data_IF_548809984368
#
_entry.id   IF_548809984368
#
_cell.length_a   1.000
_cell.length_b   1.000
_cell.length_c   1.000
_cell.angle_alpha   90.00
_cell.angle_beta   90.00
_cell.angle_gamma   90.00
#
_symmetry.space_group_name_H-M   'P 1'
#
loop_
_entity.id
_entity.type
_entity.pdbx_description
1 polymer ?
#
# COMPACT_ATOMS: atom_id res chain seq x y z
N UNK A 1 27.99 -9.13 17.03
CA UNK A 1 26.52 -8.80 16.39
C UNK A 1 26.47 -7.66 16.05
N UNK A 2 26.02 -7.07 15.21
CA UNK A 2 25.57 -5.74 15.05
C UNK A 2 24.51 -5.38 15.50
N UNK A 3 24.09 -4.10 16.40
CA UNK A 3 23.18 -3.59 17.38
C UNK A 3 22.58 -2.53 16.89
N UNK A 4 21.22 -2.02 16.97
CA UNK A 4 20.34 -1.30 16.56
C UNK A 4 21.28 0.14 17.08
N UNK A 5 21.84 0.77 16.35
CA UNK A 5 21.73 2.34 16.69
C UNK A 5 20.95 3.14 17.22
N UNK A 6 19.71 3.24 17.27
CA UNK A 6 17.92 3.31 18.11
C UNK A 6 18.16 3.24 19.22
N UNK A 7 17.56 1.71 18.86
CA UNK A 7 17.28 0.94 20.46
C UNK A 7 18.31 0.71 21.27
N UNK A 8 19.21 0.32 20.74
CA UNK A 8 20.49 -0.75 21.25
C UNK A 8 20.55 -2.18 21.19
N UNK A 9 19.08 -2.38 21.10
CA UNK A 9 18.88 -4.19 20.94
C UNK A 9 19.89 -4.42 19.59
N UNK A 10 19.99 -6.22 19.96
CA UNK A 10 20.58 -6.96 19.03
C UNK A 10 19.27 -6.84 17.64
N UNK A 11 20.26 -7.05 16.57
CA UNK A 11 19.36 -6.76 15.26
C UNK A 11 18.32 -8.31 15.30
N UNK A 12 17.44 -8.87 15.27
CA UNK A 12 17.29 -10.03 15.60
C UNK A 12 15.73 -9.51 16.12
N UNK A 13 14.50 -9.90 16.05
CA UNK A 13 13.24 -9.92 16.24
C UNK A 13 13.19 -11.08 17.33
N UNK A 14 13.22 -10.86 18.60
CA UNK A 14 12.99 -12.14 19.59
C UNK A 14 11.53 -12.54 19.61
N UNK A 15 11.82 -14.07 19.70
CA UNK A 15 10.49 -14.79 20.13
C UNK A 15 10.88 -14.67 22.02
N UNK A 16 9.41 -13.85 22.47
CA UNK A 16 9.44 -14.18 24.13
C UNK A 16 9.84 -14.75 24.80
N UNK A 17 10.61 -15.00 25.65
CA UNK A 17 11.43 -15.83 26.37
C UNK A 17 10.52 -16.26 27.87
N UNK A 18 8.58 -16.59 27.33
CA UNK A 18 8.18 -16.87 28.22
C UNK A 18 7.51 -18.26 27.30
N UNK A 19 7.57 -18.19 25.97
CA UNK A 19 6.71 -19.22 25.25
C UNK A 19 7.85 -20.22 24.62
N UNK A 20 8.46 -20.90 25.94
CA UNK A 20 9.51 -21.86 25.66
C UNK A 20 9.09 -23.43 26.20
N UNK A 21 8.15 -23.35 25.52
CA UNK A 21 7.27 -24.92 25.73
C UNK A 21 7.06 -25.38 23.75
N UNK A 22 7.96 -25.93 23.18
CA UNK A 22 8.07 -26.49 21.78
C UNK A 22 7.85 -25.78 20.51
N UNK A 23 9.33 -25.69 20.08
CA UNK A 23 9.33 -25.29 18.58
C UNK A 23 10.50 -24.44 18.20
N UNK A 24 11.40 -24.60 17.47
CA UNK A 24 12.13 -24.53 17.18
C UNK A 24 12.65 -22.47 16.45
N UNK A 25 12.34 -21.56 17.60
CA UNK A 25 12.33 -20.10 17.76
C UNK A 25 13.14 -19.65 17.54
N UNK A 26 14.19 -20.08 16.47
CA UNK A 26 15.47 -19.11 15.69
C UNK A 26 15.17 -17.69 15.48
N UNK A 27 16.26 -16.76 16.53
CA UNK A 27 15.91 -15.52 16.30
C UNK A 27 15.66 -15.34 14.88
N UNK A 28 14.97 -14.30 14.14
CA UNK A 28 14.89 -13.37 12.93
C UNK A 28 15.91 -12.52 12.45
N UNK A 29 16.66 -12.20 11.80
CA UNK A 29 16.84 -11.32 11.96
C UNK A 29 16.39 -9.56 11.08
N UNK A 30 16.49 -8.76 11.49
CA UNK A 30 15.78 -7.99 10.99
C UNK A 30 17.17 -6.04 11.13
N UNK A 31 17.99 -6.46 10.26
CA UNK A 31 18.96 -6.12 10.05
C UNK A 31 19.16 -4.55 8.62
N UNK A 32 18.82 -3.34 8.83
CA UNK A 32 18.60 -2.32 7.96
C UNK A 32 20.09 -1.79 7.85
N UNK A 33 21.02 -2.11 6.86
CA UNK A 33 22.54 -1.28 6.97
C UNK A 33 21.80 -0.22 5.70
N UNK A 34 21.78 0.93 6.65
CA UNK A 34 22.28 2.32 5.80
C UNK A 34 23.52 2.74 4.78
N UNK A 35 23.83 3.05 3.76
CA UNK A 35 24.84 3.76 2.91
C UNK A 35 26.15 4.33 3.93
N UNK A 36 25.78 4.71 5.19
CA UNK A 36 26.71 5.68 6.10
C UNK A 36 27.68 4.51 6.90
N UNK A 37 26.99 3.32 6.92
CA UNK A 37 27.63 2.09 7.69
C UNK A 37 26.23 1.71 9.20
N UNK A 38 25.25 3.17 9.26
CA UNK A 38 24.44 2.58 10.66
C UNK A 38 23.09 1.68 10.12
N UNK A 39 23.27 0.58 11.05
CA UNK A 39 22.42 -0.43 11.40
C UNK A 39 20.79 -0.12 12.25
N UNK A 40 19.73 -0.39 11.76
CA UNK A 40 18.87 -0.06 12.50
C UNK A 40 17.61 -2.01 12.44
N UNK A 41 16.80 -1.49 13.26
CA UNK A 41 15.55 -2.54 12.68
C UNK A 41 14.67 -1.72 12.57
N UNK A 42 13.77 -2.63 10.89
CA UNK A 42 13.40 -1.56 10.09
C UNK A 42 12.03 -0.62 11.14
N UNK A 43 11.57 -1.42 11.78
CA UNK A 43 10.77 -0.15 12.51
C UNK A 43 11.22 1.23 12.97
N UNK A 44 12.83 0.51 13.64
CA UNK A 44 13.46 1.71 14.60
C UNK A 44 13.28 3.10 13.15
N UNK A 45 13.91 2.82 12.07
CA UNK A 45 14.10 3.67 11.14
C UNK A 45 12.92 4.03 10.83
N UNK A 46 11.91 3.56 10.47
CA UNK A 46 10.47 4.49 9.98
C UNK A 46 9.77 4.95 10.84
N UNK A 47 10.30 5.07 12.35
CA UNK A 47 9.82 5.92 13.39
C UNK A 47 10.55 6.52 13.01
N UNK A 48 11.40 7.30 12.39
CA UNK A 48 12.19 8.65 11.95
C UNK A 48 11.55 8.81 10.20
N UNK A 49 10.64 8.10 9.84
CA UNK A 49 10.34 8.46 8.58
C UNK A 49 9.95 10.11 8.03
N UNK A 50 9.21 10.73 8.84
CA UNK A 50 9.15 12.15 8.16
C UNK A 50 10.30 13.08 8.29
N UNK A 51 11.12 12.80 9.19
CA UNK A 51 12.46 13.62 9.37
C UNK A 51 13.16 13.10 8.49
N UNK A 52 13.28 12.03 7.55
CA UNK A 52 14.26 10.97 6.62
C UNK A 52 13.92 11.94 5.45
N UNK A 53 12.40 11.49 5.08
CA UNK A 53 11.50 12.46 3.97
C UNK A 53 11.90 13.00 4.11
N UNK A 54 11.58 14.32 4.75
CA UNK A 54 12.27 15.78 4.53
C UNK A 54 13.94 16.15 4.08
N UNK A 55 14.96 15.39 5.09
CA UNK A 55 16.29 16.17 4.90
C UNK A 55 17.23 14.80 4.19
N UNK A 56 16.88 13.70 3.32
CA UNK A 56 17.47 12.60 3.33
C UNK A 56 18.76 12.09 4.00
N UNK A 57 18.38 12.45 5.45
CA UNK A 57 19.81 12.12 5.97
C UNK A 57 19.55 10.85 7.15
N UNK A 58 20.54 10.18 7.39
CA UNK A 58 20.53 9.23 8.33
C UNK A 58 19.94 9.95 10.00
N UNK A 59 19.23 9.15 10.36
CA UNK A 59 18.75 10.16 12.00
C UNK A 59 19.65 9.98 12.77
N UNK A 60 21.16 8.85 12.92
CA UNK A 60 21.80 8.66 14.02
C UNK A 60 22.81 9.86 13.49
N UNK A 61 23.61 9.49 12.30
CA UNK A 61 24.63 10.37 12.08
C UNK A 61 24.95 11.76 11.48
N UNK A 62 23.60 12.01 10.76
CA UNK A 62 23.32 13.00 10.05
C UNK A 62 24.20 12.98 8.60
N UNK A 63 24.33 11.82 7.89
CA UNK A 63 24.85 11.30 6.78
C UNK A 63 23.51 11.40 5.74
N UNK A 64 24.03 12.33 4.67
CA UNK A 64 23.32 12.50 3.52
C UNK A 64 23.09 10.91 2.59
N UNK A 65 21.86 10.16 2.71
CA UNK A 65 21.93 8.64 2.31
C UNK A 65 21.77 8.35 0.94
N UNK A 66 21.35 9.55 -0.19
CA UNK A 66 20.94 9.13 -1.68
C UNK A 66 22.62 8.99 -2.11
N UNK A 67 21.99 7.92 -2.72
CA UNK A 67 22.79 7.29 -4.02
C UNK A 67 23.06 8.16 -5.12
N UNK A 68 22.46 8.53 -5.99
CA UNK A 68 22.24 9.69 -7.22
C UNK A 68 23.02 10.64 -6.67
N UNK A 69 24.09 10.29 -7.78
CA UNK A 69 25.03 11.82 -7.94
C UNK A 69 24.69 12.47 -9.63
N UNK A 70 23.42 13.70 -9.40
CA UNK A 70 23.56 14.54 -10.30
C UNK A 70 23.23 15.71 -9.58
N UNK A 71 24.14 16.47 -10.14
CA UNK A 71 24.12 17.85 -9.81
C UNK A 71 23.22 19.16 -9.86
N UNK A 72 21.84 18.89 -9.55
CA UNK A 72 20.54 19.44 -10.00
C UNK A 72 20.27 20.58 -8.99
N UNK A 73 19.48 21.40 -8.54
CA UNK A 73 19.27 22.49 -7.78
C UNK A 73 17.85 22.35 -6.69
N UNK A 74 17.91 22.31 -5.93
CA UNK A 74 16.86 22.28 -4.82
C UNK A 74 15.82 22.02 -5.86
N UNK A 75 14.46 20.77 -6.03
CA UNK A 75 13.23 20.95 -6.32
C UNK A 75 12.65 20.96 -4.90
N UNK A 76 12.30 22.44 -4.72
CA UNK A 76 11.21 22.59 -3.93
C UNK A 76 9.48 21.98 -3.93
N UNK A 77 9.25 20.85 -3.79
CA UNK A 77 7.79 20.20 -4.34
C UNK A 77 7.78 20.06 -2.91
N UNK A 78 6.98 20.98 -2.20
CA UNK A 78 6.08 20.99 -0.94
C UNK A 78 5.15 19.69 -0.74
N UNK A 79 5.24 18.39 -1.45
CA UNK A 79 4.61 17.62 -0.87
C UNK A 79 5.42 16.26 -1.21
N UNK A 80 6.34 16.04 -0.66
CA UNK A 80 6.92 15.00 -0.79
C UNK A 80 7.94 14.87 -1.92
N UNK A 81 9.22 14.43 -2.52
CA UNK A 81 10.13 14.39 -3.47
C UNK A 81 9.76 12.77 -4.17
N UNK A 82 8.69 12.91 -4.72
CA UNK A 82 8.21 11.81 -5.56
C UNK A 82 8.83 12.05 -7.31
N UNK A 83 10.16 12.71 -6.84
CA UNK A 83 10.72 12.69 -8.76
C UNK A 83 11.83 11.38 -8.29
N UNK A 84 11.30 10.76 -9.22
CA UNK A 84 12.32 9.35 -10.00
C UNK A 84 13.71 9.16 -10.16
N UNK A 85 14.31 10.25 -9.52
CA UNK A 85 15.79 10.54 -9.49
C UNK A 85 16.64 10.28 -8.45
N UNK A 86 15.59 10.16 -6.91
CA UNK A 86 16.21 9.96 -6.03
C UNK A 86 15.86 8.92 -5.52
N UNK A 87 17.05 7.96 -5.06
CA UNK A 87 17.03 6.77 -4.20
C UNK A 87 18.04 6.45 -2.96
N UNK A 88 17.62 5.99 -1.89
CA UNK A 88 18.36 5.58 -0.77
C UNK A 88 18.61 4.07 -1.21
N UNK A 89 19.84 3.70 -1.30
CA UNK A 89 20.12 2.19 -1.09
C UNK A 89 20.63 1.30 0.14
N UNK A 90 19.95 0.67 0.12
CA UNK A 90 20.51 0.37 1.24
C UNK A 90 20.17 -1.53 1.43
N UNK A 91 21.07 -2.66 2.44
CA UNK A 91 20.76 -3.79 2.30
C UNK A 91 19.98 -4.10 3.50
N UNK A 92 19.21 -4.63 3.32
CA UNK A 92 17.96 -5.74 4.30
C UNK A 92 18.16 -6.74 4.86
N UNK A 93 18.45 -7.24 5.46
CA UNK A 93 18.04 -8.97 6.17
C UNK A 93 17.03 -9.14 7.20
N UNK A 94 16.29 -9.94 6.59
CA UNK A 94 15.38 -10.25 6.92
C UNK A 94 14.53 -11.64 7.32
N UNK A 95 13.43 -11.74 7.80
CA UNK A 95 13.61 -13.21 7.40
C UNK A 95 13.05 -14.47 5.95
N UNK A 96 12.60 -13.62 4.91
CA UNK A 96 12.87 -13.34 3.88
C UNK A 96 13.73 -13.67 3.15
N UNK A 97 15.50 -13.22 3.99
CA UNK A 97 16.48 -13.29 3.40
C UNK A 97 17.08 -12.04 3.20
N UNK A 98 18.60 -11.68 2.35
CA UNK A 98 19.11 -10.97 2.69
C UNK A 98 18.84 -10.16 1.01
N UNK A 99 18.14 -8.78 1.18
CA UNK A 99 17.97 -7.60 -0.14
C UNK A 99 18.94 -6.78 -0.15
N UNK A 100 19.65 -7.00 -0.84
CA UNK A 100 20.97 -6.13 -1.44
C UNK A 100 20.54 -5.27 -2.56
N UNK A 101 20.56 -4.12 -2.27
CA UNK A 101 20.44 -2.98 -3.22
C UNK A 101 18.91 -2.33 -2.92
N UNK A 102 18.16 -2.24 -1.69
CA UNK A 102 16.73 -2.10 -1.52
C UNK A 102 16.58 -1.04 -1.51
N UNK A 103 16.13 -0.15 -1.93
CA UNK A 103 15.19 1.45 -1.92
C UNK A 103 14.69 1.30 -1.34
N UNK A 104 14.69 2.27 0.08
CA UNK A 104 13.80 2.13 0.99
C UNK A 104 13.10 3.62 1.47
N UNK A 105 13.59 4.47 -0.02
CA UNK A 105 12.99 5.76 0.02
C UNK A 105 10.94 5.91 -0.24
N UNK A 106 10.60 4.93 -0.86
CA UNK A 106 9.37 4.63 -1.22
C UNK A 106 8.73 4.58 0.14
N UNK A 107 9.63 3.23 0.86
CA UNK A 107 8.82 2.96 2.47
C UNK A 107 8.78 4.14 3.58
N UNK A 108 10.03 5.00 3.20
CA UNK A 108 9.72 5.78 4.23
C UNK A 108 9.08 6.96 3.92
N UNK A 109 8.89 7.18 2.79
CA UNK A 109 7.62 8.65 1.78
C UNK A 109 6.35 7.89 2.40
N UNK A 110 5.98 6.32 2.15
CA UNK A 110 4.79 6.19 2.81
C UNK A 110 4.58 6.39 4.37
N UNK A 111 4.98 5.60 5.30
CA UNK A 111 5.45 5.97 7.04
C UNK A 111 5.26 7.43 6.96
N UNK A 112 5.94 8.38 6.34
CA UNK A 112 6.22 9.73 6.55
C UNK A 112 4.74 9.93 6.68
N UNK A 113 3.90 10.21 5.12
CA UNK A 113 2.32 10.27 4.92
C UNK A 113 1.43 9.86 5.75
N UNK A 114 1.84 8.32 5.93
CA UNK A 114 1.27 7.52 7.06
C UNK A 114 0.69 8.27 8.78
N UNK A 115 1.83 8.99 8.69
CA UNK A 115 2.20 9.54 10.24
C UNK A 115 1.09 10.74 10.22
N UNK A 116 1.32 11.57 8.89
CA UNK A 116 0.48 13.03 9.16
C UNK A 116 -0.86 12.51 8.39
N UNK A 117 -1.44 11.32 8.36
CA UNK A 117 -2.61 10.91 7.58
C UNK A 117 -2.87 9.43 8.06
N UNK A 118 -2.92 9.72 9.25
CA UNK A 118 -3.64 7.93 9.90
C UNK A 118 -4.59 7.27 9.64
N UNK A 119 -5.62 8.23 8.96
CA UNK A 119 -7.01 7.62 8.42
C UNK A 119 -6.90 6.68 7.23
N UNK A 120 -5.65 7.09 6.69
CA UNK A 120 -5.56 5.92 5.17
C UNK A 120 -4.96 5.14 5.48
N UNK A 121 -4.38 4.59 6.19
CA UNK A 121 -3.72 3.41 6.62
C UNK A 121 -4.57 1.86 5.97
N UNK A 122 -5.67 2.15 6.68
CA UNK A 122 -6.41 0.85 5.87
C UNK A 122 -6.42 0.89 4.46
N UNK A 123 -6.85 2.24 3.61
CA UNK A 123 -6.36 2.25 2.42
C UNK A 123 -5.16 1.61 1.89
N UNK A 124 -3.89 2.49 2.08
CA UNK A 124 -3.07 1.85 1.68
C UNK A 124 -2.77 0.51 1.51
N UNK A 125 -3.10 -0.32 3.21
CA UNK A 125 -3.08 -2.09 3.62
C UNK A 125 -3.94 -2.31 2.17
N UNK A 126 -5.04 -2.31 2.18
CA UNK A 126 -6.01 -2.55 1.34
C UNK A 126 -5.39 -2.07 -0.71
N UNK A 127 -4.93 -1.27 -0.84
CA UNK A 127 -4.28 -1.45 -2.17
C UNK A 127 -3.17 -2.48 -2.42
N UNK A 128 -2.22 -2.72 -1.59
CA UNK A 128 -1.52 -3.60 -1.34
C UNK A 128 -1.78 -5.25 -1.02
N UNK A 129 -3.25 -5.43 -0.68
CA UNK A 129 -3.76 -6.62 -0.73
C UNK A 129 -4.25 -6.52 -2.28
N UNK A 130 -4.88 -5.46 -2.97
CA UNK A 130 -5.00 -5.64 -4.05
C UNK A 130 -3.86 -6.14 -5.19
N UNK A 131 -2.60 -5.55 -4.72
CA UNK A 131 -1.90 -6.02 -5.29
C UNK A 131 -1.03 -7.57 -5.54
N UNK A 132 -1.37 -7.79 -4.70
CA UNK A 132 -0.97 -9.23 -3.92
C UNK A 132 -1.94 -10.43 -4.73
N UNK A 133 -3.25 -9.89 -4.64
CA UNK A 133 -4.19 -10.90 -5.45
C UNK A 133 -4.87 -11.46 -4.12
N UNK A 134 -4.39 -11.22 -2.92
CA UNK A 134 -5.12 -12.04 -1.69
C UNK A 134 -7.08 -11.39 -1.36
N UNK A 135 -7.77 -11.62 -2.42
CA UNK A 135 -8.91 -11.51 -2.05
C UNK A 135 -9.46 -11.76 -0.59
N UNK A 136 -9.00 -12.54 0.51
CA UNK A 136 -9.14 -13.10 1.46
C UNK A 136 -9.54 -11.57 2.30
N UNK A 137 -7.89 -11.56 2.45
CA UNK A 137 -7.20 -10.41 3.34
C UNK A 137 -8.04 -9.02 3.34
N UNK A 138 -8.31 -9.03 1.91
CA UNK A 138 -8.95 -7.73 1.29
C UNK A 138 -10.63 -7.56 2.13
N UNK A 139 -11.13 -8.82 2.25
CA UNK A 139 -12.62 -8.44 2.83
C UNK A 139 -12.18 -8.80 4.51
N UNK A 140 -11.37 -9.19 5.07
CA UNK A 140 -10.85 -9.04 5.86
C UNK A 140 -10.85 -6.71 6.49
N UNK A 141 -10.35 -6.63 5.73
CA UNK A 141 -10.07 -5.09 5.76
C UNK A 141 -11.13 -4.24 5.69
N UNK A 142 -12.20 -4.95 4.55
CA UNK A 142 -13.15 -4.51 4.14
C UNK A 142 -14.27 -4.64 5.54
N UNK A 143 -14.39 -5.45 6.52
CA UNK A 143 -15.05 -6.23 7.46
C UNK A 143 -14.55 -5.23 8.64
N UNK A 144 -13.27 -5.01 8.52
CA UNK A 144 -12.92 -3.78 9.70
C UNK A 144 -13.64 -2.95 9.94
N UNK A 145 -13.28 -2.01 8.26
CA UNK A 145 -14.05 -1.07 8.17
C UNK A 145 -15.16 -0.72 8.28
N UNK A 146 -16.20 -1.27 7.91
CA UNK A 146 -17.57 -1.97 8.05
C UNK A 146 -17.92 -1.79 9.59
N UNK A 147 -17.07 -2.57 10.60
CA UNK A 147 -17.37 -3.06 12.00
C UNK A 147 -16.97 -1.88 12.31
N UNK A 148 -16.03 -0.52 12.04
CA UNK A 148 -15.51 0.58 13.15
C UNK A 148 -17.03 1.24 13.22
N UNK A 149 -17.38 1.37 14.58
CA UNK A 149 -18.45 2.49 15.06
C UNK A 149 -18.20 3.99 14.28
N UNK A 150 -18.90 4.54 13.54
CA UNK A 150 -18.78 5.86 13.33
C UNK A 150 -19.10 6.87 14.50
N UNK A 151 -17.77 7.63 14.92
CA UNK A 151 -17.54 8.07 15.91
C UNK A 151 -17.86 9.30 15.33
N UNK A 152 -19.45 9.60 14.79
CA UNK A 152 -20.46 10.44 14.62
C UNK A 152 -20.70 11.92 15.95
N UNK A 153 -19.83 11.20 16.87
CA UNK A 153 -20.18 12.19 18.57
C UNK A 153 -19.04 13.17 19.14
N UNK A 154 -17.81 13.58 18.34
CA UNK A 154 -16.85 15.12 18.34
C UNK A 154 -16.03 15.08 17.64
N UNK A 155 -16.44 16.71 17.27
CA UNK A 155 -15.51 17.26 16.28
C UNK A 155 -13.98 17.73 16.47
N UNK A 156 -13.44 16.74 16.21
CA UNK A 156 -11.37 16.94 16.04
C UNK A 156 -11.21 15.39 16.26
N UNK A 157 -10.77 14.39 15.76
CA UNK A 157 -10.22 13.57 15.92
C UNK A 157 -10.11 12.58 15.03
N UNK A 158 -9.56 12.34 13.77
CA UNK A 158 -9.60 11.47 12.48
C UNK A 158 -10.93 10.79 12.05
N UNK A 159 -11.59 11.16 11.12
CA UNK A 159 -12.64 10.77 10.69
C UNK A 159 -11.98 9.01 10.55
N UNK A 160 -12.72 8.18 10.01
CA UNK A 160 -12.35 6.69 9.90
C UNK A 160 -12.78 6.68 8.56
N UNK A 161 -12.01 6.00 7.99
CA UNK A 161 -12.76 6.04 6.47
C UNK A 161 -14.02 5.26 6.72
N UNK A 162 -14.52 5.37 5.28
CA UNK A 162 -16.33 4.45 4.94
C UNK A 162 -15.63 3.57 3.93
N UNK A 163 -16.37 2.29 3.71
CA UNK A 163 -16.12 1.49 2.87
C UNK A 163 -16.25 1.72 1.88
N UNK A 164 -17.26 2.60 1.57
CA UNK A 164 -17.24 3.63 0.00
C UNK A 164 -16.23 4.47 -0.75
N UNK A 165 -15.58 4.80 0.53
CA UNK A 165 -14.22 5.74 0.42
C UNK A 165 -13.10 4.82 0.02
N UNK A 166 -12.89 3.62 1.21
CA UNK A 166 -11.47 2.69 0.75
C UNK A 166 -11.97 1.89 -0.76
N UNK A 167 -12.49 2.07 -1.10
CA UNK A 167 -12.66 0.96 -2.47
C UNK A 167 -12.55 2.33 -3.44
N UNK A 168 -12.25 3.12 -3.17
CA UNK A 168 -12.55 3.89 -4.30
C UNK A 168 -11.39 4.98 -4.01
N UNK A 169 -9.90 4.90 -2.78
CA UNK A 169 -9.48 5.46 -2.58
C UNK A 169 -8.47 6.15 -3.76
N UNK A 170 -7.61 6.90 -3.82
CA UNK A 170 -6.77 6.96 -5.06
C UNK A 170 -5.37 8.05 -4.42
N UNK A 171 -4.57 6.74 -3.95
CA UNK A 171 -3.47 7.00 -4.03
C UNK A 171 -2.76 7.71 -4.49
N UNK A 172 -2.27 9.15 -3.31
CA UNK A 172 -1.22 10.42 -3.85
C UNK A 172 0.03 9.92 -3.87
N UNK A 173 0.72 8.37 -3.89
CA UNK A 173 2.10 8.10 -3.90
C UNK A 173 2.36 7.14 -4.85
N UNK A 174 0.70 6.70 -5.19
CA UNK A 174 0.78 6.04 -6.81
C UNK A 174 0.04 7.18 -7.49
N UNK A 175 0.78 8.07 -7.81
CA UNK A 175 -0.55 8.49 -8.84
C UNK A 175 -1.28 8.59 -9.11
N UNK A 176 -1.85 8.53 -7.84
CA UNK A 176 -3.61 8.69 -7.69
C UNK A 176 -4.30 7.43 -8.08
N UNK A 177 -3.28 6.23 -8.61
CA UNK A 177 -4.20 4.96 -8.95
C UNK A 177 -5.38 4.74 -7.82
N UNK A 178 -6.03 4.21 -8.36
CA UNK A 178 -7.42 3.65 -7.39
C UNK A 178 -6.96 2.22 -7.11
N UNK A 179 -7.74 0.90 -6.35
CA UNK A 179 -7.70 -0.21 -6.19
C UNK A 179 -7.47 -0.90 -7.26
N UNK A 180 -8.54 -0.58 -8.41
CA UNK A 180 -8.95 -1.24 -9.15
C UNK A 180 -8.04 -1.05 -10.39
N UNK A 181 -7.23 -0.12 -10.74
CA UNK A 181 -5.99 0.66 -11.39
C UNK A 181 -4.96 -0.50 -10.83
N UNK A 182 -4.41 -0.75 -9.86
CA UNK A 182 -3.64 -1.35 -8.87
C UNK A 182 -3.80 -3.13 -9.29
N UNK A 183 -4.98 -3.49 -9.33
CA UNK A 183 -5.34 -4.82 -9.39
C UNK A 183 -4.96 -5.43 -11.41
N UNK A 184 -5.42 -4.15 -12.01
CA UNK A 184 -5.27 -4.25 -13.46
C UNK A 184 -3.78 -4.36 -13.78
N UNK A 185 -3.05 -3.81 -13.67
CA UNK A 185 -1.43 -3.72 -13.12
C UNK A 185 -1.19 -5.01 -12.59
N UNK A 186 -1.20 -5.24 -11.72
CA UNK A 186 -0.61 -6.44 -11.29
C UNK A 186 -1.20 -7.72 -11.90
N UNK A 187 -2.35 -7.32 -12.86
CA UNK A 187 -2.69 -8.67 -13.21
C UNK A 187 -3.75 -10.00 -12.46
N UNK A 188 -4.33 -8.99 -11.27
CA UNK A 188 -5.42 -9.87 -10.72
C UNK A 188 -6.36 -10.01 -10.81
N UNK A 189 -6.87 -10.66 -12.17
CA UNK A 189 -8.50 -10.81 -12.28
C UNK A 189 -9.82 -10.85 -11.40
N UNK A 190 -9.10 -11.65 -10.50
CA UNK A 190 -10.05 -12.14 -9.40
C UNK A 190 -10.45 -10.69 -8.25
N UNK A 191 -9.73 -10.12 -8.01
CA UNK A 191 -10.02 -8.94 -6.94
C UNK A 191 -10.27 -7.84 -8.02
N UNK A 192 -9.88 -7.94 -9.32
CA UNK A 192 -11.02 -6.33 -10.07
C UNK A 192 -12.25 -7.15 -10.59
N UNK A 193 -12.70 -7.99 -10.62
CA UNK A 193 -13.98 -8.57 -10.61
C UNK A 193 -14.80 -8.25 -9.05
N UNK A 194 -14.18 -8.55 -8.35
CA UNK A 194 -14.58 -8.18 -6.56
C UNK A 194 -14.61 -6.70 -6.46
N UNK A 195 -14.00 -5.48 -6.99
CA UNK A 195 -13.95 -4.46 -7.03
C UNK A 195 -14.74 -4.21 -7.81
N UNK A 196 -15.07 -4.64 -8.87
CA UNK A 196 -16.37 -3.89 -9.88
C UNK A 196 -17.58 -4.58 -9.25
N UNK A 197 -17.87 -5.72 -8.57
CA UNK A 197 -19.09 -6.12 -8.12
C UNK A 197 -19.67 -4.50 -6.99
N UNK A 198 -18.61 -4.81 -6.03
CA UNK A 198 -18.72 -3.95 -5.04
C UNK A 198 -18.31 -2.01 -5.10
N UNK A 199 -18.13 -1.85 -6.39
CA UNK A 199 -17.72 -0.30 -6.50
C UNK A 199 -18.23 0.16 -7.89
N UNK A 200 -18.50 -0.74 -8.53
CA UNK A 200 -19.12 -0.37 -10.62
C UNK A 200 -20.66 -0.46 -9.99
N UNK A 201 -21.30 0.43 -11.39
CA UNK A 201 -22.62 0.80 -11.44
C UNK A 201 -23.51 -0.57 -12.58
N UNK A 202 -22.33 -1.46 -12.99
CA UNK A 202 -22.43 -2.71 -13.70
C UNK A 202 -23.72 -3.23 -13.36
N UNK A 203 -24.70 -3.72 -14.53
CA UNK A 203 -26.10 -5.29 -13.69
C UNK A 203 -24.72 -6.44 -13.56
N UNK A 204 -25.87 -7.13 -12.70
CA UNK A 204 -25.25 -8.52 -12.28
C UNK A 204 -24.86 -9.55 -13.23
N UNK A 205 -26.37 -9.57 -14.19
CA UNK A 205 -25.78 -10.00 -15.52
C UNK A 205 -24.73 -10.12 -16.28
N UNK A 206 -23.77 -9.12 -16.01
CA UNK A 206 -22.63 -8.83 -16.45
C UNK A 206 -21.44 -9.26 -15.75
N UNK A 207 -21.87 -9.91 -14.81
CA UNK A 207 -20.92 -10.74 -14.11
C UNK A 207 -20.49 -12.55 -14.50
N UNK A 208 -19.65 -13.18 -14.46
CA UNK A 208 -19.51 -14.40 -14.37
C UNK A 208 -20.35 -15.25 -13.37
N UNK A 209 -21.06 -15.89 -13.47
CA UNK A 209 -21.90 -17.01 -12.97
C UNK A 209 -20.62 -17.33 -11.53
N UNK A 210 -19.62 -18.34 -11.76
CA UNK A 210 -18.62 -18.40 -10.81
C UNK A 210 -18.31 -17.14 -9.72
N UNK A 211 -18.27 -16.08 -10.42
CA UNK A 211 -17.85 -14.88 -9.53
C UNK A 211 -19.10 -14.24 -8.89
N UNK A 212 -19.86 -14.67 -8.94
CA UNK A 212 -21.97 -14.20 -8.50
C UNK A 212 -21.78 -15.55 -6.90
N UNK A 213 -21.80 -16.34 -7.74
CA UNK A 213 -21.20 -17.98 -6.47
C UNK A 213 -20.66 -17.06 -5.54
N UNK A 214 -19.31 -16.91 -5.68
CA UNK A 214 -18.26 -16.29 -4.86
C UNK A 214 -18.81 -15.00 -3.84
N UNK A 215 -19.47 -14.01 -4.88
CA UNK A 215 -19.61 -13.10 -3.82
C UNK A 215 -20.82 -12.90 -3.01
N UNK A 216 -22.08 -14.18 -3.19
CA UNK A 216 -23.11 -14.55 -2.40
C UNK A 216 -22.78 -15.44 -1.05
N UNK A 217 -21.79 -16.71 -1.54
CA UNK A 217 -20.97 -16.98 -0.23
C UNK A 217 -20.33 -16.36 0.48
N UNK A 218 -19.71 -15.30 0.29
CA UNK A 218 -19.11 -13.85 0.88
C UNK A 218 -20.04 -13.35 1.58
N UNK A 219 -21.30 -13.27 1.32
CA UNK A 219 -22.28 -11.93 1.74
C UNK A 219 -22.17 -10.56 1.25
N UNK A 220 -21.84 -10.80 0.04
CA UNK A 220 -20.85 -8.78 -0.47
C UNK A 220 -21.99 -7.80 -1.11
N UNK A 221 -22.43 -7.13 -0.17
CA UNK A 221 -22.77 -5.89 -0.91
C UNK A 221 -22.62 -5.01 -1.68
N UNK A 222 -23.79 -5.05 -3.08
CA UNK A 222 -23.33 -4.20 -4.36
C UNK A 222 -23.92 -2.49 -3.26
N UNK A 223 -23.03 -1.56 -4.10
CA UNK A 223 -22.77 -0.22 -3.63
C UNK A 223 -24.37 0.55 -4.40
N UNK A 224 -24.88 0.92 -3.60
CA UNK A 224 -25.91 2.28 -4.36
C UNK A 224 -25.11 3.67 -4.32
N UNK A 225 -25.27 3.68 -6.13
CA UNK A 225 -24.67 4.80 -6.60
C UNK A 225 -25.07 5.79 -6.31
N UNK A 226 -24.67 7.37 -5.89
CA UNK A 226 -25.22 8.58 -6.01
C UNK A 226 -25.60 9.05 -7.23
N UNK A 227 -24.40 9.01 -8.05
CA UNK A 227 -23.87 9.37 -9.27
C UNK A 227 -23.11 8.82 -10.47
N UNK A 228 -22.42 8.85 -11.74
CA UNK A 228 -21.76 8.41 -12.09
C UNK A 228 -20.31 8.20 -11.74
N UNK A 229 -20.20 9.51 -11.02
CA UNK A 229 -18.94 9.72 -9.82
C UNK A 229 -18.19 8.90 -8.92
N UNK A 230 -19.90 8.27 -8.92
CA UNK A 230 -19.31 7.09 -7.83
C UNK A 230 -18.81 5.66 -8.35
N UNK A 231 -18.79 5.68 -9.48
CA UNK A 231 -18.27 5.03 -10.10
C UNK A 231 -17.08 4.20 -9.99
N UNK A 232 -16.05 2.91 -9.60
CA UNK A 232 -15.06 3.00 -9.55
C UNK A 232 -14.16 3.07 -11.11
N UNK A 233 -15.07 2.53 -12.07
CA UNK A 233 -14.60 2.45 -13.31
C UNK A 233 -14.59 4.00 -14.00
N UNK A 234 -14.96 5.21 -13.41
CA UNK A 234 -14.63 6.30 -13.68
C UNK A 234 -13.78 6.94 -13.25
N UNK A 235 -13.22 6.36 -11.96
CA UNK A 235 -11.67 7.42 -11.61
C UNK A 235 -10.72 7.20 -12.50
N UNK A 236 -9.95 8.17 -12.52
CA UNK A 236 -8.58 8.16 -13.41
C UNK A 236 -7.24 8.27 -12.77
N UNK A 237 -6.44 8.00 -12.62
CA UNK A 237 -4.98 8.07 -12.39
C UNK A 237 -4.72 9.77 -12.75
N UNK A 238 -3.82 10.25 -11.98
CA UNK A 238 -2.88 11.93 -11.92
C UNK A 238 -2.54 11.71 -13.23
N UNK A 239 -2.26 11.10 -14.39
CA UNK A 239 -1.86 11.12 -15.97
C UNK A 239 -3.71 11.33 -16.94
N UNK A 240 -4.69 11.16 -15.85
CA UNK A 240 -5.75 10.67 -16.55
C UNK A 240 -6.19 10.05 -17.12
N UNK A 241 -5.19 8.52 -17.09
CA UNK A 241 -5.55 7.64 -17.33
C UNK A 241 -6.83 6.87 -16.61
N UNK A 242 -7.95 5.81 -17.48
CA UNK A 242 -9.19 4.70 -15.98
C UNK A 242 -8.42 3.85 -16.72
N UNK A 243 -9.43 2.70 -15.67
CA UNK A 243 -8.87 1.36 -15.43
C UNK A 243 -9.32 0.51 -16.91
N UNK A 244 -9.64 1.15 -17.72
CA UNK A 244 -10.14 0.72 -19.37
C UNK A 244 -8.54 0.72 -19.85
N UNK A 245 -8.19 1.89 -19.66
CA UNK A 245 -6.70 2.23 -20.71
C UNK A 245 -5.51 1.49 -19.88
N UNK A 246 -5.84 0.79 -18.67
CA UNK A 246 -4.94 -0.25 -17.86
C UNK A 246 -4.77 -1.42 -18.98
N UNK A 247 -6.40 -1.83 -18.61
CA UNK A 247 -6.99 -3.19 -19.16
C UNK A 247 -6.62 -3.43 -20.53
N UNK A 248 -6.45 -2.58 -21.18
CA UNK A 248 -6.13 -1.85 -22.85
C UNK A 248 -4.17 -2.26 -23.03
N UNK A 249 -3.87 -1.79 -21.95
CA UNK A 249 -2.26 -1.96 -22.22
C UNK A 249 -1.99 -3.01 -21.61
N UNK A 250 -2.75 -3.38 -20.67
CA UNK A 250 -2.12 -4.99 -20.00
C UNK A 250 -2.13 -6.00 -20.90
N UNK A 251 -3.52 -6.16 -22.05
CA UNK A 251 -3.82 -7.05 -22.71
C UNK A 251 -3.98 -8.68 -22.31
N UNK A 252 -4.15 -9.57 -22.87
CA UNK A 252 -4.48 -10.66 -22.45
C UNK A 252 -5.87 -11.16 -22.21
N UNK A 253 -6.02 -10.90 -20.37
CA UNK A 253 -7.00 -12.33 -20.30
C UNK A 253 -8.40 -10.92 -20.13
N UNK A 254 -7.41 -9.63 -19.97
CA UNK A 254 -8.75 -8.22 -19.38
C UNK A 254 -8.67 -7.34 -20.72
N UNK A 255 -8.75 -8.20 -22.39
CA UNK A 255 -9.38 -8.12 -23.21
C UNK A 255 -11.07 -8.22 -23.09
N UNK A 256 -10.99 -9.80 -23.28
CA UNK A 256 -12.31 -10.31 -22.28
C UNK A 256 -13.20 -9.60 -21.85
N UNK A 257 -12.86 -8.97 -20.66
CA UNK A 257 -13.32 -7.67 -20.19
C UNK A 257 -13.53 -6.48 -20.51
N UNK A 258 -12.92 -5.80 -21.51
CA UNK A 258 -13.24 -5.33 -22.16
C UNK A 258 -14.29 -5.18 -22.90
N UNK A 259 -14.34 -6.31 -24.04
CA UNK A 259 -15.27 -6.95 -24.98
C UNK A 259 -16.19 -7.30 -24.32
N UNK A 260 -16.60 -7.45 -22.89
CA UNK A 260 -17.56 -7.87 -21.81
C UNK A 260 -18.13 -6.29 -21.63
N UNK A 261 -17.03 -5.64 -21.61
CA UNK A 261 -17.70 -3.71 -21.18
C UNK A 261 -17.55 -3.53 -19.91
N UNK A 262 -16.94 -4.47 -19.24
CA UNK A 262 -17.06 -4.38 -17.77
C UNK A 262 -15.93 -2.97 -17.32
N UNK A 263 -15.13 -2.17 -18.02
CA UNK A 263 -14.39 -0.97 -18.12
C UNK A 263 -15.24 -0.15 -18.72
N UNK A 264 -16.25 -0.07 -19.12
CA UNK A 264 -16.99 1.25 -20.34
C UNK A 264 -17.82 1.62 -19.71
#
# INVERSE_FOLDING_TARGET
MSVCVSCKDPLVLGTDEDEMEDGDNAPVPDDLSLPCGCHFHWQCFLDSASDVAITLKCPSCGSYLPTNQAGGPSVTNPVFPASQEVVIVTRYESEGGVQENYNILPDVTEEAYLLTHPEFRPAHAFHSMCAEGNAEELLAIIADVDSSPDDDDEAGAGASLTVNQLLRYQDPLDSMKSPLHIAIEKNQAQVALLLLYMASGLPVDSFPGDALEVAKGLGLRRPTLAGPEDDIRALKDANGHTAEEYAYKAGGPWIQFIEAGMFA
#
